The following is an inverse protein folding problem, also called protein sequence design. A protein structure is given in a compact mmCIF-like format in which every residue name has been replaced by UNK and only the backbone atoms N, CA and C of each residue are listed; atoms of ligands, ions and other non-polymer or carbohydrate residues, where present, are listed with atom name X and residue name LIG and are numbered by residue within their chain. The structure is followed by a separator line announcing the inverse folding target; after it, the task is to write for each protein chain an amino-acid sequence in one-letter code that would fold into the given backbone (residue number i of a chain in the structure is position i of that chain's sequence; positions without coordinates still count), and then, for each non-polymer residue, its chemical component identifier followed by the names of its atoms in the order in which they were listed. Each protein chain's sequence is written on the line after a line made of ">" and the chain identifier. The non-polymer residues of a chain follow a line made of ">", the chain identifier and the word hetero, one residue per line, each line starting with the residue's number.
data_IF_360122342994
#
_entry.id   IF_360122342994
#
_cell.length_a   1.000
_cell.length_b   1.000
_cell.length_c   1.000
_cell.angle_alpha   90.00
_cell.angle_beta   90.00
_cell.angle_gamma   90.00
#
_symmetry.space_group_name_H-M   'P 1'
#
loop_
_entity.id
_entity.type
_entity.pdbx_description
1 polymer ?
#
# COMPACT_ATOMS: atom_id res chain seq x y z
N UNK A 1 8.31 -4.63 -2.07
CA UNK A 1 7.77 -6.08 -3.09
C UNK A 1 8.70 -7.46 -2.69
N UNK A 2 7.71 -8.48 -3.40
CA UNK A 2 8.01 -10.08 -2.86
C UNK A 2 8.70 -11.03 -4.03
N UNK A 3 9.98 -11.35 -3.12
CA UNK A 3 10.89 -12.03 -4.11
C UNK A 3 10.06 -13.35 -4.25
N UNK A 4 10.75 -13.75 -5.87
CA UNK A 4 10.69 -15.49 -5.57
C UNK A 4 9.06 -15.56 -6.94
N UNK A 5 8.41 -14.59 -6.89
CA UNK A 5 7.58 -14.65 -8.17
C UNK A 5 7.59 -14.73 -9.04
N UNK A 6 6.94 -15.33 -10.15
CA UNK A 6 6.78 -15.10 -11.40
C UNK A 6 7.07 -14.02 -12.10
N UNK A 7 6.20 -12.52 -11.12
CA UNK A 7 5.54 -11.52 -11.73
C UNK A 7 6.18 -10.84 -10.86
N UNK A 8 6.17 -9.03 -11.24
CA UNK A 8 6.25 -8.38 -9.99
C UNK A 8 5.23 -8.20 -8.92
N UNK A 9 5.76 -8.23 -8.09
CA UNK A 9 4.52 -7.74 -6.54
C UNK A 9 4.90 -6.92 -5.94
N UNK A 10 4.54 -5.94 -5.75
CA UNK A 10 4.51 -4.40 -4.46
C UNK A 10 3.32 -4.50 -3.49
N UNK A 11 3.73 -3.86 -2.94
CA UNK A 11 2.45 -3.30 -1.81
C UNK A 11 2.85 -2.50 -0.97
N UNK A 12 1.70 -1.48 -0.51
CA UNK A 12 2.01 -0.59 0.35
C UNK A 12 2.56 -0.76 1.39
N UNK A 13 3.38 -0.54 2.30
CA UNK A 13 3.71 -0.74 4.13
C UNK A 13 2.68 -0.66 5.14
N UNK A 14 1.57 -0.23 4.51
CA UNK A 14 0.57 -0.19 5.83
C UNK A 14 -0.44 -1.01 5.68
N UNK A 15 -1.87 -1.22 6.90
CA UNK A 15 -2.72 -1.77 6.62
C UNK A 15 -4.28 -1.47 6.25
N UNK A 16 -5.25 -1.70 6.63
CA UNK A 16 -6.40 -1.47 6.89
C UNK A 16 -7.08 0.15 6.84
N UNK A 17 -6.41 0.30 8.24
CA UNK A 17 -6.78 1.59 8.62
C UNK A 17 -8.42 2.27 8.91
N UNK A 18 -9.20 0.99 9.09
CA UNK A 18 -10.83 0.97 9.69
C UNK A 18 -10.83 2.23 10.74
N UNK A 19 -10.35 2.53 11.61
CA UNK A 19 -10.40 3.70 12.21
C UNK A 19 -10.28 4.81 11.57
N UNK A 20 -9.99 4.93 10.24
CA UNK A 20 -9.63 6.33 9.97
C UNK A 20 -10.99 6.31 8.16
N UNK A 21 -11.13 5.16 7.94
CA UNK A 21 -11.70 4.69 6.14
C UNK A 21 -13.18 5.60 6.15
N UNK A 22 -12.55 6.32 5.13
CA UNK A 22 -13.79 7.31 4.77
C UNK A 22 -13.69 8.71 5.34
N UNK A 23 -12.95 9.13 6.39
CA UNK A 23 -12.10 10.22 6.92
C UNK A 23 -11.48 11.21 6.02
N UNK A 24 -10.99 11.06 4.99
CA UNK A 24 -9.76 11.58 3.92
C UNK A 24 -8.76 12.02 4.72
N UNK A 25 -8.07 11.00 5.84
CA UNK A 25 -6.93 10.97 7.17
C UNK A 25 -5.59 10.03 6.00
N UNK A 26 -5.95 9.35 5.31
CA UNK A 26 -4.85 8.47 5.12
C UNK A 26 -3.75 8.27 4.29
N UNK A 27 -2.34 8.21 4.70
CA UNK A 27 -1.49 8.89 4.23
C UNK A 27 -1.04 8.04 2.78
N UNK A 28 -1.18 8.53 1.71
CA UNK A 28 -1.50 7.59 0.38
C UNK A 28 0.13 7.81 0.00
N UNK A 29 1.12 7.88 0.35
CA UNK A 29 2.64 7.81 0.16
C UNK A 29 3.35 6.61 -0.17
N UNK A 30 2.80 5.25 0.73
CA UNK A 30 3.40 4.17 0.83
C UNK A 30 2.70 3.56 -0.77
N UNK A 31 1.26 3.08 -0.85
CA UNK A 31 0.88 3.56 -2.16
C UNK A 31 1.50 4.02 -3.02
N UNK A 32 1.62 5.19 -3.51
CA UNK A 32 1.91 5.42 -4.54
C UNK A 32 3.82 4.82 -5.02
N UNK A 33 4.38 4.73 -3.68
CA UNK A 33 5.54 4.26 -4.24
C UNK A 33 5.71 2.68 -4.32
N UNK A 34 4.13 1.58 -4.22
CA UNK A 34 4.20 0.88 -4.33
C UNK A 34 3.77 0.51 -5.89
N UNK A 35 2.91 1.50 -6.45
CA UNK A 35 2.97 1.60 -7.85
C UNK A 35 4.03 2.15 -8.93
N UNK A 36 4.07 2.96 -8.28
CA UNK A 36 5.81 3.69 -8.95
C UNK A 36 7.14 2.55 -9.27
#
# INVERSE_FOLDING_TARGET
>A
MTLGLPFIRTSPDHGTAFDIAGKGKANPQSMIKAIR
#
